data_IF_902054231543
#
_entry.id   IF_902054231543
#
_cell.length_a   1.000
_cell.length_b   1.000
_cell.length_c   1.000
_cell.angle_alpha   90.00
_cell.angle_beta   90.00
_cell.angle_gamma   90.00
#
_symmetry.space_group_name_H-M   'P 1'
#
loop_
_entity.id
_entity.type
_entity.pdbx_description
1 polymer ?
#
# COMPACT_ATOMS: atom_id res chain seq x y z
N UNK A 1 -27.41 29.49 -21.95
CA UNK A 1 -26.77 29.03 -22.63
C UNK A 1 -25.47 28.79 -21.81
N UNK A 2 -25.73 27.02 -21.46
CA UNK A 2 -24.98 26.59 -19.68
C UNK A 2 -23.32 26.44 -20.34
N UNK A 3 -23.09 27.70 -19.82
CA UNK A 3 -21.02 27.67 -20.05
C UNK A 3 -20.26 26.81 -18.96
N UNK A 4 -20.27 25.85 -19.18
CA UNK A 4 -19.99 24.85 -17.72
C UNK A 4 -18.63 25.48 -17.39
N UNK A 5 -18.09 25.06 -16.82
CA UNK A 5 -16.35 25.51 -15.88
C UNK A 5 -15.55 24.74 -16.82
N UNK A 6 -14.20 25.61 -17.22
CA UNK A 6 -13.39 24.96 -18.30
C UNK A 6 -12.32 25.03 -16.84
N UNK A 7 -11.23 23.97 -16.73
CA UNK A 7 -10.20 24.12 -16.35
C UNK A 7 -9.16 23.91 -16.96
N UNK A 8 -7.86 24.98 -16.75
CA UNK A 8 -6.55 24.44 -16.81
C UNK A 8 -5.73 23.80 -17.20
N UNK A 9 -5.37 22.72 -17.92
CA UNK A 9 -4.44 21.45 -17.21
C UNK A 9 -3.39 21.35 -16.65
N UNK A 10 -3.19 22.47 -16.69
CA UNK A 10 -1.68 22.77 -16.90
C UNK A 10 -0.44 23.26 -15.31
N UNK A 11 -1.24 22.74 -14.69
CA UNK A 11 -0.57 22.95 -13.04
C UNK A 11 0.30 21.62 -12.58
N UNK A 12 1.45 22.02 -13.11
CA UNK A 12 2.80 20.80 -13.05
C UNK A 12 2.94 20.72 -11.54
N UNK A 13 2.92 19.98 -10.35
CA UNK A 13 3.49 19.55 -9.38
C UNK A 13 3.72 17.68 -8.94
N UNK A 14 4.95 17.89 -8.22
CA UNK A 14 5.30 16.10 -8.65
C UNK A 14 6.29 16.30 -7.13
N UNK A 15 6.10 16.87 -5.68
CA UNK A 15 6.81 16.82 -4.54
C UNK A 15 6.18 17.14 -3.18
N UNK A 16 6.40 16.21 -2.33
CA UNK A 16 5.26 16.37 -1.17
C UNK A 16 5.63 17.54 -0.33
N UNK A 17 4.73 17.88 0.37
CA UNK A 17 4.62 19.24 0.95
C UNK A 17 4.64 20.41 -0.25
N UNK A 18 4.34 20.24 -1.41
CA UNK A 18 4.54 21.60 -2.27
C UNK A 18 2.89 21.46 -2.30
N UNK A 19 2.55 22.85 -2.22
CA UNK A 19 1.15 23.80 -2.71
C UNK A 19 0.88 23.71 -4.18
N UNK A 20 -0.50 22.92 -4.34
CA UNK A 20 -0.89 22.66 -6.06
C UNK A 20 -1.72 23.48 -5.83
N UNK A 21 -1.81 24.22 -6.88
CA UNK A 21 -3.13 24.73 -7.35
C UNK A 21 -4.60 24.02 -8.21
N UNK A 22 -5.10 24.39 -7.53
CA UNK A 22 -6.79 23.93 -8.26
C UNK A 22 -6.86 25.41 -9.06
N UNK A 23 -6.92 25.36 -10.13
CA UNK A 23 -7.46 26.62 -10.88
C UNK A 23 -8.92 26.47 -11.28
N UNK A 24 -9.64 26.69 -10.58
CA UNK A 24 -11.26 26.34 -11.32
C UNK A 24 -12.26 27.83 -11.63
N UNK A 25 -12.27 27.51 -13.31
CA UNK A 25 -12.66 29.03 -13.60
C UNK A 25 -14.20 29.04 -13.62
N UNK A 26 -14.52 30.42 -12.01
CA UNK A 26 -15.91 30.07 -11.64
C UNK A 26 -17.22 30.97 -12.94
N UNK A 27 -17.78 29.54 -13.28
CA UNK A 27 -18.94 29.63 -13.59
C UNK A 27 -20.01 28.57 -13.24
N UNK A 28 -19.68 28.64 -12.05
CA UNK A 28 -21.08 28.18 -11.08
C UNK A 28 -21.88 29.50 -10.96
N UNK A 29 -23.64 29.17 -10.74
CA UNK A 29 -24.07 30.21 -10.24
C UNK A 29 -24.11 31.06 -9.22
N UNK A 30 -23.60 31.92 -8.80
CA UNK A 30 -23.96 32.33 -7.31
C UNK A 30 -24.20 34.00 -8.07
N UNK A 31 -25.99 33.75 -7.52
CA UNK A 31 -26.86 35.25 -8.66
C UNK A 31 -26.94 35.79 -7.37
N UNK A 32 -26.57 35.79 -5.94
CA UNK A 32 -26.70 36.73 -4.76
C UNK A 32 -26.08 36.88 -3.57
N UNK A 33 -24.45 36.07 -4.02
CA UNK A 33 -23.74 35.94 -3.18
C UNK A 33 -23.97 34.48 -1.57
N UNK A 34 -25.08 34.15 -1.88
CA UNK A 34 -24.97 33.21 -0.61
C UNK A 34 -25.28 31.49 -1.01
N UNK A 35 -24.59 31.41 -2.17
CA UNK A 35 -24.24 29.88 -2.72
C UNK A 35 -23.20 29.58 -2.00
N UNK A 36 -22.98 28.09 -1.59
CA UNK A 36 -21.70 27.69 -1.43
C UNK A 36 -21.53 26.38 -2.40
N UNK A 37 -19.80 26.13 -2.20
CA UNK A 37 -19.70 24.86 -3.14
C UNK A 37 -19.05 23.78 -2.14
N UNK A 38 -19.47 22.36 -2.77
CA UNK A 38 -19.06 21.37 -2.07
C UNK A 38 -18.07 20.71 -3.00
N UNK A 39 -16.67 21.00 -2.66
CA UNK A 39 -15.89 19.87 -3.49
C UNK A 39 -15.51 18.36 -3.26
N UNK A 40 -15.53 17.49 -3.45
CA UNK A 40 -15.24 16.20 -3.35
C UNK A 40 -13.88 15.54 -4.36
N UNK A 41 -13.11 15.55 -3.86
CA UNK A 41 -11.41 15.19 -4.52
C UNK A 41 -11.10 13.90 -3.85
N UNK A 42 -10.38 12.90 -4.88
CA UNK A 42 -10.43 11.57 -4.33
C UNK A 42 -8.84 11.12 -5.86
N UNK A 43 -7.91 10.14 -5.01
CA UNK A 43 -6.77 10.19 -5.57
C UNK A 43 -5.49 10.46 -5.55
N UNK A 44 -5.86 10.89 -3.66
CA UNK A 44 -4.49 11.20 -2.94
C UNK A 44 -3.90 10.06 -2.41
N UNK A 45 -4.60 8.83 -1.92
CA UNK A 45 -3.83 8.02 -1.43
C UNK A 45 -3.59 7.74 -0.21
N UNK A 46 -3.94 8.96 0.71
CA UNK A 46 -2.90 9.57 1.86
C UNK A 46 -4.47 9.67 3.11
N UNK A 47 -5.22 8.91 3.27
CA UNK A 47 -5.82 8.73 4.39
C UNK A 47 -6.19 10.27 5.60
N UNK A 48 -6.93 9.90 6.06
CA UNK A 48 -7.79 11.14 6.89
C UNK A 48 -6.36 12.73 7.13
N UNK A 49 -5.63 12.66 6.86
CA UNK A 49 -4.30 13.57 7.81
C UNK A 49 -3.66 13.57 6.58
N UNK A 50 -3.43 13.66 5.50
CA UNK A 50 -2.72 13.47 4.37
C UNK A 50 -2.93 15.07 3.23
N UNK A 51 -3.83 15.59 3.59
CA UNK A 51 -4.52 17.16 2.56
C UNK A 51 -5.04 17.99 3.50
N UNK A 52 -4.27 18.93 3.06
CA UNK A 52 -4.49 20.58 3.49
C UNK A 52 -4.99 21.42 2.55
N UNK A 53 -6.18 21.92 2.76
CA UNK A 53 -6.81 23.04 1.93
C UNK A 53 -7.01 24.29 2.27
N UNK A 54 -6.37 25.42 1.18
CA UNK A 54 -6.48 26.41 1.60
C UNK A 54 -7.03 27.31 0.31
N UNK A 55 -8.03 28.51 0.75
CA UNK A 55 -7.87 29.58 -0.55
C UNK A 55 -7.70 30.79 0.23
N UNK A 56 -6.96 31.64 -0.68
CA UNK A 56 -6.40 33.24 0.03
C UNK A 56 -5.81 32.76 1.01
N UNK A 57 -6.60 33.25 2.23
CA UNK A 57 -6.03 33.09 4.23
C UNK A 57 -6.75 32.59 4.74
N UNK A 58 -7.64 31.58 4.26
CA UNK A 58 -8.92 30.74 4.92
C UNK A 58 -8.65 29.55 4.87
N UNK A 59 -8.03 28.67 5.50
CA UNK A 59 -7.98 27.23 5.51
C UNK A 59 -8.95 26.25 5.97
N UNK A 60 -8.94 25.09 4.68
CA UNK A 60 -10.32 24.59 5.04
C UNK A 60 -10.08 23.06 5.45
N UNK A 61 -10.06 22.31 6.96
CA UNK A 61 -10.18 20.98 7.14
C UNK A 61 -11.58 20.16 6.15
N UNK A 62 -10.73 19.30 5.55
CA UNK A 62 -11.77 18.47 4.63
C UNK A 62 -12.69 17.30 5.47
N UNK A 63 -13.31 17.07 5.39
CA UNK A 63 -13.77 15.60 5.82
C UNK A 63 -13.40 14.73 4.93
N UNK A 64 -12.88 13.82 5.44
CA UNK A 64 -12.26 12.20 4.77
C UNK A 64 -13.76 11.10 4.88
N UNK A 65 -13.38 10.46 3.92
CA UNK A 65 -14.21 9.64 3.56
C UNK A 65 -13.72 8.20 3.32
N UNK A 66 -13.44 7.43 4.42
CA UNK A 66 -11.91 6.37 3.88
C UNK A 66 -12.90 4.96 3.12
N UNK A 67 -14.49 4.94 2.76
CA UNK A 67 -14.94 4.10 2.28
C UNK A 67 -14.93 4.84 0.81
N UNK A 68 -14.74 5.45 0.52
CA UNK A 68 -14.36 6.34 -1.16
C UNK A 68 -13.18 6.55 -1.42
N UNK A 69 -12.01 7.23 -0.81
CA UNK A 69 -11.24 8.22 -0.54
C UNK A 69 -11.12 8.77 -0.73
N UNK A 70 -12.38 9.59 -0.26
CA UNK A 70 -12.54 11.29 -0.86
C UNK A 70 -12.29 12.32 0.06
N UNK A 71 -11.85 13.41 0.14
CA UNK A 71 -12.10 14.42 0.23
C UNK A 71 -13.41 14.95 0.21
N UNK A 72 -13.85 15.76 1.02
CA UNK A 72 -14.68 16.45 1.19
C UNK A 72 -14.65 17.89 1.74
N UNK A 73 -15.11 18.70 0.88
CA UNK A 73 -14.97 20.45 1.33
C UNK A 73 -16.05 20.81 1.17
N UNK A 74 -16.74 20.96 2.11
CA UNK A 74 -18.04 22.18 2.21
C UNK A 74 -17.34 23.69 2.37
N UNK A 75 -18.92 24.74 2.07
CA UNK A 75 -18.56 25.73 2.29
C UNK A 75 -17.93 27.00 1.69
N UNK A 76 -17.01 26.55 0.33
CA UNK A 76 -15.98 27.22 -0.25
C UNK A 76 -17.24 28.11 -1.12
N UNK A 77 -16.79 29.34 -0.96
CA UNK A 77 -17.48 30.33 -1.71
C UNK A 77 -16.79 30.47 -3.61
N UNK A 78 -17.92 31.32 -3.85
CA UNK A 78 -17.51 31.62 -5.62
C UNK A 78 -16.32 32.53 -5.95
N UNK A 79 -15.80 33.12 -4.84
CA UNK A 79 -14.46 34.06 -4.61
C UNK A 79 -13.57 32.86 -4.40
N UNK A 80 -13.55 32.12 -3.56
CA UNK A 80 -12.79 31.64 -3.42
C UNK A 80 -12.36 30.50 -4.38
N UNK A 81 -12.83 29.86 -4.80
CA UNK A 81 -12.41 28.45 -6.02
C UNK A 81 -11.03 29.16 -6.99
N UNK A 82 -11.31 30.43 -7.33
CA UNK A 82 -9.93 31.06 -8.22
C UNK A 82 -8.44 30.93 -7.15
N UNK A 83 -8.42 31.02 -6.19
CA UNK A 83 -7.18 30.74 -5.39
C UNK A 83 -6.97 29.07 -4.91
N UNK A 84 -8.19 28.47 -4.32
CA UNK A 84 -7.87 27.01 -4.03
C UNK A 84 -6.40 26.12 -4.00
N UNK A 85 -5.48 25.79 -3.60
CA UNK A 85 -4.59 25.35 -3.10
C UNK A 85 -4.77 24.04 -2.17
N UNK A 86 -4.21 23.00 -2.78
CA UNK A 86 -3.75 21.80 -1.68
C UNK A 86 -2.79 21.49 -1.48
N UNK A 87 -2.44 21.29 -0.18
CA UNK A 87 -1.44 20.72 -0.36
C UNK A 87 -0.84 19.02 0.56
N UNK A 88 -0.32 18.43 0.14
CA UNK A 88 -0.16 16.72 0.83
C UNK A 88 1.30 16.75 1.23
N UNK A 89 1.16 15.89 2.17
CA UNK A 89 2.59 15.04 2.85
C UNK A 89 3.36 14.33 2.43
N UNK A 90 2.57 13.50 1.27
CA UNK A 90 3.13 12.38 0.77
C UNK A 90 2.96 12.60 -0.82
N UNK A 91 3.53 11.82 -1.39
CA UNK A 91 3.46 12.19 -3.13
C UNK A 91 2.21 11.26 -3.71
N UNK A 92 1.44 11.61 -4.36
CA UNK A 92 -0.01 11.29 -4.62
C UNK A 92 0.08 11.27 -6.26
N UNK A 93 -0.67 10.06 -6.74
CA UNK A 93 -1.17 9.90 -7.54
C UNK A 93 -1.38 10.85 -8.94
N UNK A 94 -0.84 10.27 -10.11
CA UNK A 94 -0.55 11.06 -11.25
C UNK A 94 -2.00 12.02 -11.91
N UNK A 95 -2.94 11.54 -11.59
CA UNK A 95 -4.49 12.28 -11.55
C UNK A 95 -5.10 11.78 -10.46
N UNK A 96 -6.14 13.60 -10.38
CA UNK A 96 -6.56 13.45 -8.74
C UNK A 96 -7.78 13.70 -9.82
N UNK A 97 -9.14 13.28 -8.98
CA UNK A 97 -10.97 13.37 -9.74
C UNK A 97 -11.01 14.45 -8.40
N UNK A 98 -11.82 15.77 -9.03
CA UNK A 98 -12.40 16.65 -8.21
C UNK A 98 -14.35 16.58 -8.66
N UNK A 99 -14.89 16.85 -8.18
CA UNK A 99 -16.06 16.72 -8.16
C UNK A 99 -16.94 17.51 -7.70
N UNK A 100 -17.19 18.92 -8.32
CA UNK A 100 -17.76 20.27 -7.75
C UNK A 100 -19.23 19.58 -7.48
N UNK A 101 -20.41 20.34 -6.72
CA UNK A 101 -21.40 20.27 -6.67
C UNK A 101 -21.61 21.56 -5.59
N UNK A 102 -22.99 21.93 -6.51
CA UNK A 102 -23.77 23.36 -5.85
C UNK A 102 -24.94 23.60 -5.64
N UNK A 103 -25.59 23.47 -4.18
CA UNK A 103 -26.83 23.62 -3.63
C UNK A 103 -27.52 25.26 -4.04
N UNK A 104 -28.34 25.18 -4.67
CA UNK A 104 -29.28 27.00 -5.23
C UNK A 104 -29.72 27.49 -3.30
N UNK A 105 -29.53 28.26 -2.99
CA UNK A 105 -31.02 28.67 -1.96
C UNK A 105 -32.42 28.88 -2.82
N UNK A 106 -33.25 28.38 -1.90
CA UNK A 106 -34.56 28.57 -2.03
C UNK A 106 -35.52 29.65 -2.41
N UNK A 107 -34.97 30.42 -3.22
CA UNK A 107 -35.46 31.92 -3.71
C UNK A 107 -35.51 32.14 -5.55
N UNK A 108 -35.40 30.66 -5.71
CA UNK A 108 -35.38 30.69 -7.27
C UNK A 108 -36.29 28.88 -7.68
N UNK A 109 -37.39 28.77 -6.70
CA UNK A 109 -37.76 27.84 -7.36
C UNK A 109 -37.09 26.25 -8.27
N UNK A 110 -36.16 25.30 -7.61
CA UNK A 110 -35.61 24.09 -7.29
C UNK A 110 -34.90 24.38 -6.53
N UNK A 111 -34.60 23.24 -5.38
CA UNK A 111 -33.48 22.32 -5.09
C UNK A 111 -32.88 22.19 -5.79
N UNK A 112 -32.27 22.76 -6.80
CA UNK A 112 -31.54 21.88 -8.02
C UNK A 112 -30.09 21.44 -7.18
N UNK A 113 -29.29 20.51 -7.45
CA UNK A 113 -28.25 20.24 -7.18
C UNK A 113 -27.26 20.47 -8.94
N UNK A 114 -26.34 21.44 -9.04
CA UNK A 114 -25.48 21.43 -9.97
C UNK A 114 -24.14 20.55 -9.63
N UNK A 115 -23.79 19.19 -10.28
CA UNK A 115 -22.50 18.81 -10.18
C UNK A 115 -21.96 18.28 -10.95
N UNK A 116 -20.10 18.82 -11.01
CA UNK A 116 -19.98 18.91 -12.47
C UNK A 116 -18.41 17.86 -11.99
N UNK A 117 -17.80 16.98 -13.20
CA UNK A 117 -16.69 16.07 -12.23
C UNK A 117 -15.49 16.37 -13.68
N UNK A 118 -14.89 16.31 -12.93
CA UNK A 118 -13.35 16.79 -13.69
C UNK A 118 -11.88 16.04 -13.21
N UNK A 119 -11.10 15.84 -13.92
CA UNK A 119 -9.51 15.15 -13.89
C UNK A 119 -8.26 16.22 -13.70
N UNK A 120 -7.75 16.30 -12.90
CA UNK A 120 -6.73 17.19 -12.61
C UNK A 120 -5.46 16.41 -12.58
N UNK A 121 -4.26 16.51 -13.79
CA UNK A 121 -3.04 15.75 -13.92
C UNK A 121 -2.18 16.17 -13.22
N UNK A 122 -1.28 15.06 -12.58
CA UNK A 122 -0.03 15.48 -11.28
C UNK A 122 1.06 14.95 -12.05
N UNK A 123 1.97 16.25 -12.24
CA UNK A 123 3.05 15.67 -12.79
C UNK A 123 4.52 15.58 -12.03
N UNK A 124 4.70 14.23 -11.77
CA UNK A 124 5.90 13.38 -10.95
C UNK A 124 5.04 12.78 -9.93
N UNK A 125 3.70 12.79 -10.25
CA UNK A 125 2.96 11.53 -9.26
C UNK A 125 3.65 9.37 -9.45
N UNK A 126 3.76 8.65 -8.47
CA UNK A 126 4.01 7.50 -8.69
C UNK A 126 2.98 6.85 -9.58
N UNK A 127 3.73 6.02 -10.23
CA UNK A 127 2.43 4.88 -11.29
C UNK A 127 1.86 4.68 -10.26
N UNK A 128 0.75 4.72 -9.18
CA UNK A 128 -0.08 4.03 -8.40
C UNK A 128 -1.20 4.06 -8.87
N UNK A 129 -1.23 3.01 -9.33
CA UNK A 129 -2.81 2.64 -10.05
C UNK A 129 -3.43 1.92 -8.92
N UNK A 130 -4.69 2.47 -7.99
CA UNK A 130 -5.53 2.78 -7.36
C UNK A 130 -6.33 1.55 -7.45
N UNK A 131 -5.74 -0.03 -6.39
CA UNK A 131 -6.38 -1.36 -6.95
C UNK A 131 -7.71 -1.03 -6.34
N UNK A 132 -8.93 -1.53 -6.97
CA UNK A 132 -10.33 -1.38 -6.98
C UNK A 132 -10.48 -1.66 -5.61
N UNK A 133 -10.98 -0.53 -5.46
CA UNK A 133 -11.74 -0.17 -3.78
C UNK A 133 -11.54 -0.92 -2.96
N UNK A 134 -10.34 -1.46 -2.40
CA UNK A 134 -10.13 -2.09 -0.61
C UNK A 134 -10.79 -1.84 -0.04
N UNK A 135 -12.48 -1.88 0.79
CA UNK A 135 -12.71 -1.78 2.05
C UNK A 135 -11.84 -2.30 3.40
N UNK A 136 -11.35 -1.32 4.54
CA UNK A 136 -11.03 -1.54 5.64
C UNK A 136 -9.55 -1.19 5.72
N UNK A 137 -9.63 -0.23 5.37
CA UNK A 137 -7.88 0.81 6.34
C UNK A 137 -8.22 0.54 8.06
N UNK A 138 -7.41 -0.61 8.56
CA UNK A 138 -7.16 -0.25 9.61
C UNK A 138 -6.13 0.96 9.68
N UNK A 139 -6.53 1.97 10.67
CA UNK A 139 -6.15 3.13 11.20
C UNK A 139 -4.29 2.92 11.01
N UNK A 140 -3.83 3.64 10.06
CA UNK A 140 -2.43 4.11 10.14
C UNK A 140 -1.98 4.83 10.09
N UNK A 141 -1.34 5.20 11.83
CA UNK A 141 -0.62 6.33 12.85
C UNK A 141 0.01 6.69 11.74
N UNK A 142 0.54 8.56 12.01
CA UNK A 142 1.40 8.76 10.97
C UNK A 142 2.85 8.26 11.59
N UNK A 143 3.76 8.51 10.51
CA UNK A 143 4.98 8.26 10.27
C UNK A 143 6.18 9.17 10.80
N UNK A 144 5.42 9.72 12.03
CA UNK A 144 6.37 10.18 13.15
C UNK A 144 6.22 10.11 14.68
N UNK A 145 5.48 9.01 14.84
CA UNK A 145 5.18 8.15 15.92
C UNK A 145 5.62 6.87 16.28
N UNK A 146 6.58 6.73 17.52
CA UNK A 146 7.24 5.81 18.17
C UNK A 146 5.87 5.16 18.79
N UNK A 147 4.80 4.92 18.46
CA UNK A 147 3.04 4.61 18.95
C UNK A 147 2.98 3.04 18.83
N UNK A 148 3.43 2.41 20.07
CA UNK A 148 2.65 0.90 19.87
C UNK A 148 1.35 0.78 19.84
N UNK A 149 0.66 0.11 18.51
CA UNK A 149 -0.67 0.06 18.00
C UNK A 149 -1.43 -1.15 18.20
N UNK A 150 -2.19 -1.17 17.91
CA UNK A 150 -3.15 -2.90 17.69
C UNK A 150 -3.70 -2.45 16.66
N UNK A 151 -3.45 -2.63 15.58
CA UNK A 151 -4.18 -2.47 14.62
C UNK A 151 -4.68 -3.91 13.75
N UNK A 152 -6.20 -3.76 13.46
CA UNK A 152 -6.81 -4.84 13.36
C UNK A 152 -7.78 -4.70 11.71
N UNK A 153 -7.34 -5.71 11.03
CA UNK A 153 -8.24 -6.08 9.92
C UNK A 153 -9.84 -6.65 10.12
N UNK A 154 -10.45 -6.68 8.61
CA UNK A 154 -11.84 -7.08 8.94
C UNK A 154 -12.14 -8.62 8.63
N UNK A 155 -12.72 -9.04 7.53
CA UNK A 155 -12.78 -10.46 6.96
C UNK A 155 -12.91 -10.13 5.56
N UNK A 156 -12.18 -9.44 5.17
CA UNK A 156 -11.68 -8.84 3.82
C UNK A 156 -10.44 -8.42 3.18
N UNK A 157 -9.89 -8.19 2.35
CA UNK A 157 -8.66 -8.17 1.81
C UNK A 157 -8.29 -6.79 1.98
N UNK A 158 -7.38 -6.74 3.03
CA UNK A 158 -6.93 -5.57 3.96
C UNK A 158 -5.29 -5.05 3.85
N UNK A 159 -5.18 -3.47 3.49
CA UNK A 159 -3.62 -3.38 3.55
C UNK A 159 -3.63 -2.70 5.18
N UNK A 160 -2.77 -3.08 5.89
CA UNK A 160 -2.82 -2.33 7.18
C UNK A 160 -0.90 -2.37 7.61
N UNK A 161 -0.44 -0.93 7.53
CA UNK A 161 0.33 -0.98 7.80
C UNK A 161 0.51 0.21 9.30
N UNK A 162 1.65 -0.37 10.22
CA UNK A 162 1.97 -0.18 11.49
C UNK A 162 2.98 1.23 11.58
N UNK A 163 3.52 1.65 12.50
CA UNK A 163 4.17 2.41 12.78
C UNK A 163 5.61 2.58 12.93
N UNK A 164 6.25 3.58 13.90
CA UNK A 164 8.14 3.27 14.13
C UNK A 164 8.21 2.43 15.54
N UNK A 165 6.73 2.27 16.06
CA UNK A 165 6.84 1.48 17.43
C UNK A 165 6.87 0.26 17.51
N UNK A 166 6.81 -0.58 18.74
CA UNK A 166 5.95 -1.64 18.65
C UNK A 166 5.06 -2.44 18.47
N UNK A 167 4.27 -2.60 17.33
CA UNK A 167 3.06 -3.10 16.61
C UNK A 167 2.40 -4.11 16.86
N UNK A 168 1.41 -4.41 16.88
CA UNK A 168 0.35 -5.69 16.97
C UNK A 168 -0.60 -5.72 15.70
N UNK A 169 -0.21 -6.18 14.40
CA UNK A 169 -1.01 -6.12 13.45
C UNK A 169 -1.81 -7.53 13.55
N UNK A 170 -3.23 -7.77 12.99
CA UNK A 170 -4.21 -8.82 12.73
C UNK A 170 -4.32 -8.72 11.60
N UNK A 171 -4.62 -9.30 10.39
CA UNK A 171 -5.25 -9.08 9.44
C UNK A 171 -6.76 -9.84 9.38
N UNK A 172 -6.43 -10.96 10.14
CA UNK A 172 -8.12 -12.19 10.70
C UNK A 172 -8.59 -12.63 9.05
N UNK A 173 -8.86 -12.44 8.34
CA UNK A 173 -9.74 -12.79 6.99
C UNK A 173 -9.54 -12.37 5.59
N UNK A 174 -9.08 -12.76 4.73
CA UNK A 174 -9.18 -11.93 3.57
C UNK A 174 -7.36 -12.47 3.14
N UNK A 175 -7.01 -11.47 1.61
CA UNK A 175 -5.78 -11.41 1.35
C UNK A 175 -5.37 -10.67 1.27
N UNK A 176 -4.69 -10.51 2.73
CA UNK A 176 -4.25 -9.18 3.72
C UNK A 176 -2.43 -8.06 2.80
N UNK A 177 -2.36 -7.57 2.88
CA UNK A 177 -0.85 -6.82 2.94
C UNK A 177 -0.61 -5.89 4.83
N UNK A 178 0.28 -7.07 5.09
CA UNK A 178 0.29 -6.53 6.43
C UNK A 178 2.09 -5.65 6.10
N UNK A 179 2.17 -4.52 6.83
CA UNK A 179 3.61 -3.90 6.88
C UNK A 179 4.10 -3.64 8.31
N UNK A 180 4.86 -4.00 9.56
CA UNK A 180 4.90 -3.13 10.24
C UNK A 180 5.52 -2.03 10.80
N UNK A 181 6.48 -1.70 9.09
CA UNK A 181 7.28 -0.94 9.52
C UNK A 181 8.61 -0.91 9.93
N UNK A 182 8.95 -0.11 11.17
CA UNK A 182 10.42 -0.62 11.70
C UNK A 182 9.69 -0.40 13.11
N UNK A 183 10.47 -1.22 13.95
CA UNK A 183 10.04 -1.57 15.35
C UNK A 183 10.16 -3.31 15.61
N UNK A 184 9.56 -3.76 17.07
CA UNK A 184 9.58 -4.84 17.31
C UNK A 184 8.20 -5.65 17.36
N UNK A 185 7.94 -5.74 15.82
CA UNK A 185 6.13 -5.59 15.23
C UNK A 185 5.90 -7.44 15.62
N UNK A 186 4.49 -7.52 15.85
CA UNK A 186 3.96 -8.68 15.77
C UNK A 186 2.68 -8.75 14.83
N UNK A 187 2.93 -9.88 13.46
CA UNK A 187 2.19 -9.67 12.81
C UNK A 187 1.42 -11.07 12.08
N UNK A 188 0.37 -10.90 12.26
CA UNK A 188 -0.76 -12.06 12.18
C UNK A 188 -1.47 -12.14 10.99
N UNK A 189 -1.02 -12.75 9.92
CA UNK A 189 -2.11 -12.34 8.06
C UNK A 189 -3.59 -13.01 8.79
N UNK A 190 -3.50 -14.54 9.07
CA UNK A 190 -4.90 -14.93 9.93
C UNK A 190 -5.57 -16.34 8.79
N UNK A 191 -6.43 -15.74 7.97
CA UNK A 191 -7.25 -16.80 7.40
C UNK A 191 -7.15 -16.36 5.93
N UNK A 192 -6.57 -16.48 4.66
CA UNK A 192 -6.53 -16.50 3.16
C UNK A 192 -4.86 -16.63 2.67
N UNK A 193 -4.79 -15.73 1.74
CA UNK A 193 -3.55 -15.65 1.41
C UNK A 193 -2.75 -14.18 1.37
N UNK A 194 -1.53 -14.59 2.65
CA UNK A 194 -1.55 -13.19 2.50
C UNK A 194 -0.05 -12.68 2.44
N UNK A 195 0.17 -11.43 2.12
CA UNK A 195 1.77 -10.92 2.03
C UNK A 195 2.10 -9.94 3.26
N UNK A 196 3.23 -10.60 4.18
CA UNK A 196 3.81 -9.64 4.91
C UNK A 196 5.02 -9.30 4.57
N UNK A 197 5.33 -7.98 4.43
CA UNK A 197 6.39 -7.09 4.09
C UNK A 197 7.57 -7.75 5.28
N UNK A 198 8.61 -8.46 5.48
CA UNK A 198 9.68 -8.31 6.10
C UNK A 198 10.22 -6.91 6.72
N UNK A 199 10.47 -6.88 7.71
CA UNK A 199 11.78 -6.42 8.60
C UNK A 199 12.42 -7.36 9.83
N UNK A 200 13.75 -6.95 9.76
CA UNK A 200 14.60 -7.85 10.90
C UNK A 200 14.21 -7.36 12.30
N UNK A 201 13.92 -6.30 12.55
CA UNK A 201 13.48 -6.24 13.75
C UNK A 201 12.20 -6.70 14.35
N UNK A 202 11.11 -7.60 13.31
CA UNK A 202 9.86 -7.86 13.82
C UNK A 202 10.21 -8.88 14.46
N UNK A 203 8.89 -8.97 15.91
CA UNK A 203 9.33 -9.51 16.74
C UNK A 203 8.82 -10.88 16.36
N UNK A 204 7.81 -11.49 15.42
CA UNK A 204 6.28 -12.15 15.07
C UNK A 204 6.23 -12.03 13.91
N UNK A 205 6.11 -12.90 12.91
CA UNK A 205 5.39 -13.13 11.47
C UNK A 205 5.06 -14.79 11.80
N UNK A 206 3.57 -14.52 11.70
CA UNK A 206 2.59 -15.29 11.36
C UNK A 206 1.60 -15.52 10.51
N UNK A 207 2.00 -16.16 8.79
CA UNK A 207 1.17 -15.99 8.01
C UNK A 207 -0.06 -16.52 8.30
N UNK A 208 -0.15 -17.93 9.25
CA UNK A 208 -1.77 -18.49 9.77
C UNK A 208 -2.23 -19.56 8.94
N UNK A 209 -3.52 -19.71 8.33
CA UNK A 209 -4.20 -20.36 7.74
C UNK A 209 -4.04 -19.46 6.12
N UNK A 210 -3.60 -20.27 4.84
CA UNK A 210 -3.61 -20.04 3.43
C UNK A 210 -2.36 -20.79 2.74
N UNK A 211 -1.91 -19.69 1.83
CA UNK A 211 -0.71 -19.59 0.60
C UNK A 211 -0.48 -18.40 1.09
N UNK A 212 0.86 -17.83 2.02
CA UNK A 212 1.16 -16.57 2.28
C UNK A 212 2.46 -16.20 2.16
N UNK A 213 2.83 -14.73 2.02
CA UNK A 213 4.22 -14.75 1.04
C UNK A 213 5.33 -13.70 1.95
N UNK A 214 6.06 -14.08 1.85
CA UNK A 214 7.27 -12.81 2.68
C UNK A 214 7.87 -12.29 1.94
N UNK A 215 7.64 -11.16 1.80
CA UNK A 215 8.60 -10.39 1.04
C UNK A 215 9.28 -9.55 1.62
N UNK A 216 10.67 -9.98 1.33
CA UNK A 216 11.46 -9.58 1.62
C UNK A 216 12.32 -8.80 0.49
N UNK A 217 12.99 -7.58 1.07
CA UNK A 217 13.68 -6.52 0.39
C UNK A 217 15.01 -6.31 0.19
N UNK A 218 15.76 -7.08 1.37
CA UNK A 218 17.09 -6.80 1.72
C UNK A 218 17.80 -8.24 1.67
N UNK A 219 18.59 -7.73 2.00
CA UNK A 219 19.74 -9.33 2.19
C UNK A 219 19.85 -9.43 3.82
N UNK A 220 19.32 -11.28 4.13
CA UNK A 220 18.91 -11.17 5.44
C UNK A 220 19.51 -12.54 4.98
N UNK A 221 20.23 -13.30 6.46
CA UNK A 221 20.42 -14.01 6.70
C UNK A 221 19.74 -14.44 8.32
N UNK A 222 18.71 -15.42 7.59
CA UNK A 222 17.99 -16.43 8.33
C UNK A 222 18.01 -17.21 9.25
N UNK A 223 19.54 -17.98 8.81
CA UNK A 223 20.08 -18.34 9.87
C UNK A 223 20.03 -17.66 11.68
N UNK A 224 20.54 -16.22 11.15
CA UNK A 224 20.65 -15.94 12.40
C UNK A 224 19.36 -15.10 12.96
N UNK A 225 18.40 -15.38 12.73
CA UNK A 225 17.25 -15.13 13.60
C UNK A 225 17.16 -16.69 14.16
N UNK A 226 15.97 -16.42 15.36
CA UNK A 226 15.35 -17.09 16.34
C UNK A 226 14.16 -18.02 15.24
N UNK A 227 14.64 -19.86 15.22
CA UNK A 227 13.71 -20.92 14.86
C UNK A 227 12.03 -20.05 14.57
N UNK A 228 11.67 -19.53 15.70
CA UNK A 228 10.02 -19.52 16.15
C UNK A 228 9.61 -17.85 15.69
N UNK A 229 10.36 -17.29 15.44
CA UNK A 229 10.50 -15.39 14.84
C UNK A 229 9.05 -15.73 13.37
N UNK A 230 9.65 -16.49 12.56
CA UNK A 230 8.93 -16.34 11.46
C UNK A 230 7.93 -17.76 11.10
N UNK A 231 6.73 -17.91 11.08
CA UNK A 231 5.95 -19.54 10.92
C UNK A 231 4.67 -19.24 9.90
N UNK A 232 4.45 -20.38 9.45
CA UNK A 232 3.30 -20.62 8.80
C UNK A 232 3.50 -19.95 7.48
N UNK A 233 4.43 -19.82 6.80
CA UNK A 233 4.46 -18.93 5.20
C UNK A 233 5.06 -20.49 4.55
N UNK A 234 4.54 -20.39 3.07
CA UNK A 234 4.81 -20.96 1.87
C UNK A 234 5.89 -20.33 1.18
N UNK A 235 5.84 -18.77 0.71
CA UNK A 235 6.52 -18.09 -0.11
C UNK A 235 7.62 -17.26 0.46
N UNK A 236 8.71 -17.26 0.29
CA UNK A 236 9.65 -16.32 0.13
C UNK A 236 9.82 -15.60 -1.07
N UNK A 237 9.66 -14.49 -0.98
CA UNK A 237 9.13 -13.29 -2.11
C UNK A 237 10.49 -12.04 -2.56
N UNK A 238 11.65 -12.23 -3.15
CA UNK A 238 12.20 -11.20 -3.68
C UNK A 238 12.18 -10.68 -4.42
N UNK A 239 10.93 -10.44 -5.08
CA UNK A 239 10.47 -9.36 -6.28
C UNK A 239 10.52 -8.24 -6.09
N UNK A 240 11.12 -7.68 -4.91
CA UNK A 240 11.17 -6.10 -4.82
C UNK A 240 12.42 -5.86 -5.46
N UNK A 241 12.49 -4.45 -5.24
CA UNK A 241 13.55 -3.52 -5.90
C UNK A 241 14.81 -3.91 -5.34
N UNK A 242 15.54 -3.91 -6.65
CA UNK A 242 17.15 -4.67 -5.99
C UNK A 242 17.51 -5.83 -6.54
N UNK A 243 18.31 -6.18 -5.96
CA UNK A 243 19.17 -7.73 -5.87
C UNK A 243 19.09 -7.84 -3.89
N UNK A 244 18.48 -8.94 -3.74
CA UNK A 244 18.25 -10.04 -2.31
C UNK A 244 19.35 -10.90 -2.77
N UNK A 245 19.98 -11.00 -1.10
CA UNK A 245 20.48 -12.16 -1.24
C UNK A 245 20.35 -13.12 0.49
N UNK A 246 19.40 -13.51 0.13
CA UNK A 246 18.55 -14.35 1.31
C UNK A 246 19.60 -15.91 1.77
N UNK A 247 20.03 -16.35 3.08
CA UNK A 247 20.92 -17.19 3.71
C UNK A 247 19.63 -18.64 4.29
N UNK A 248 19.53 -19.57 4.10
CA UNK A 248 18.46 -20.38 4.95
C UNK A 248 19.53 -21.41 5.35
N UNK A 249 18.61 -22.50 5.85
CA UNK A 249 19.06 -23.60 6.72
C UNK A 249 18.13 -24.25 6.90
N UNK A 250 18.34 -25.80 6.82
CA UNK A 250 16.53 -26.33 6.84
C UNK A 250 15.71 -26.83 8.69
N UNK A 251 16.78 -26.09 9.46
CA UNK A 251 15.49 -25.62 10.27
C UNK A 251 14.93 -24.42 10.42
N UNK A 252 14.91 -24.03 9.72
CA UNK A 252 14.60 -22.35 9.49
C UNK A 252 13.20 -23.04 8.40
N UNK A 253 13.57 -23.35 7.25
CA UNK A 253 12.59 -23.57 6.53
C UNK A 253 11.60 -24.67 6.96
N UNK A 254 12.09 -25.45 7.78
CA UNK A 254 11.30 -26.05 8.80
C UNK A 254 10.11 -25.10 9.52
N UNK A 255 10.78 -24.67 9.75
CA UNK A 255 9.85 -23.67 11.20
C UNK A 255 9.28 -22.48 10.33
N UNK A 256 10.30 -22.15 9.30
CA UNK A 256 8.74 -21.18 8.65
C UNK A 256 7.72 -21.82 8.01
N UNK A 257 7.58 -22.87 7.05
CA UNK A 257 6.82 -23.65 6.20
C UNK A 257 5.85 -24.61 7.66
N UNK A 258 6.05 -24.32 8.77
CA UNK A 258 4.87 -24.92 9.41
C UNK A 258 4.78 -26.48 8.99
N UNK A 259 4.02 -27.31 9.13
CA UNK A 259 3.43 -28.69 8.84
C UNK A 259 3.98 -28.72 7.37
N UNK A 260 4.23 -28.32 6.18
CA UNK A 260 4.62 -28.41 4.75
C UNK A 260 5.95 -28.46 4.34
N UNK A 261 6.87 -28.03 5.37
CA UNK A 261 8.16 -28.32 5.48
C UNK A 261 9.18 -27.87 4.12
N UNK A 262 7.95 -27.17 3.49
CA UNK A 262 8.08 -26.87 1.76
C UNK A 262 8.30 -25.13 1.50
N UNK A 263 9.38 -24.59 1.24
CA UNK A 263 9.14 -23.36 0.79
C UNK A 263 9.51 -22.94 -0.57
N UNK A 264 8.69 -21.97 -1.10
CA UNK A 264 9.16 -21.42 -2.03
C UNK A 264 9.62 -20.00 -2.28
N UNK A 265 10.82 -20.22 -3.62
CA UNK A 265 11.64 -18.59 -3.51
C UNK A 265 11.40 -18.28 -4.73
N UNK A 266 11.21 -17.06 -4.74
CA UNK A 266 10.77 -16.32 -6.26
C UNK A 266 11.56 -15.15 -5.97
N UNK A 267 12.07 -14.35 -6.94
CA UNK A 267 12.81 -13.28 -7.07
C UNK A 267 12.90 -13.12 -8.69
N UNK A 268 13.86 -12.15 -8.79
CA UNK A 268 14.07 -11.54 -10.29
C UNK A 268 14.81 -12.43 -10.74
N UNK A 269 14.81 -12.76 -12.00
CA UNK A 269 15.23 -13.30 -13.01
C UNK A 269 15.97 -12.51 -13.77
N UNK A 270 15.89 -11.43 -13.90
CA UNK A 270 16.50 -10.57 -14.84
C UNK A 270 18.10 -10.67 -15.01
N UNK A 271 18.98 -10.67 -16.09
CA UNK A 271 20.21 -11.17 -15.93
C UNK A 271 21.18 -9.52 -15.76
N UNK A 272 21.87 -10.01 -14.58
CA UNK A 272 22.68 -8.81 -13.30
C UNK A 272 21.96 -7.93 -12.93
N UNK A 273 20.76 -8.55 -12.35
CA UNK A 273 19.63 -8.52 -11.02
C UNK A 273 19.34 -9.42 -10.40
N UNK A 274 19.71 -10.48 -10.53
CA UNK A 274 19.17 -11.88 -9.92
C UNK A 274 19.52 -12.26 -8.50
N UNK A 275 19.02 -12.10 -8.02
CA UNK A 275 18.22 -12.78 -6.30
C UNK A 275 19.57 -13.65 -6.25
N UNK A 276 19.74 -14.24 -4.84
CA UNK A 276 20.67 -15.17 -4.69
C UNK A 276 20.31 -15.62 -3.42
N UNK A 277 20.11 -17.48 -3.39
CA UNK A 277 19.75 -18.10 -1.90
C UNK A 277 21.07 -19.08 -1.63
N UNK A 278 21.35 -18.86 -0.46
CA UNK A 278 22.80 -19.36 0.21
C UNK A 278 21.79 -20.63 1.12
N UNK A 279 22.22 -21.39 0.72
CA UNK A 279 21.70 -22.71 2.02
C UNK A 279 23.16 -23.33 2.08
N UNK A 280 22.56 -23.24 3.90
CA UNK A 280 23.66 -23.81 4.43
C UNK A 280 23.74 -25.57 4.74
N UNK A 281 24.30 -26.09 5.32
CA UNK A 281 24.60 -27.51 6.21
C UNK A 281 23.31 -28.07 5.58
N UNK A 282 24.21 -29.49 4.69
CA UNK A 282 23.54 -30.38 3.88
C UNK A 282 22.41 -30.44 2.54
N UNK A 283 22.06 -29.05 2.24
CA UNK A 283 21.10 -29.33 0.93
C UNK A 283 21.59 -30.33 -0.45
N UNK A 284 20.81 -31.02 -0.79
CA UNK A 284 20.90 -30.99 -2.16
C UNK A 284 19.81 -30.54 -3.04
N UNK A 285 20.82 -30.31 -4.43
CA UNK A 285 19.80 -30.47 -5.52
C UNK A 285 19.62 -31.54 -6.22
N UNK A 286 18.37 -31.78 -6.65
CA UNK A 286 17.59 -32.85 -6.73
C UNK A 286 17.93 -32.98 -8.30
N UNK A 287 18.40 -32.17 -8.86
CA UNK A 287 18.54 -31.93 -10.48
C UNK A 287 17.32 -32.44 -11.47
N UNK A 288 16.00 -32.08 -11.03
CA UNK A 288 14.80 -31.99 -11.18
C UNK A 288 13.73 -30.48 -11.06
N UNK A 289 13.03 -30.17 -12.13
CA UNK A 289 12.16 -29.23 -11.56
C UNK A 289 10.89 -29.43 -11.72
N UNK A 290 9.93 -28.39 -11.33
CA UNK A 290 8.24 -28.58 -10.86
C UNK A 290 7.73 -27.23 -11.36
N UNK A 291 7.10 -27.36 -12.46
CA UNK A 291 6.37 -26.03 -12.91
C UNK A 291 4.77 -25.96 -11.75
N UNK A 292 4.85 -24.91 -11.43
CA UNK A 292 4.26 -24.28 -10.54
C UNK A 292 3.11 -22.75 -10.80
N UNK A 293 2.04 -22.97 -11.50
CA UNK A 293 1.49 -21.62 -12.09
C UNK A 293 2.04 -21.64 -13.93
N UNK A 294 2.64 -20.25 -13.81
CA UNK A 294 3.51 -20.04 -15.23
C UNK A 294 4.65 -19.83 -14.79
N UNK A 295 5.49 -20.49 -13.72
CA UNK A 295 6.74 -20.67 -13.01
C UNK A 295 7.25 -22.13 -13.37
N UNK A 296 8.74 -21.96 -13.17
CA UNK A 296 9.04 -23.23 -13.27
C UNK A 296 10.16 -23.04 -12.06
N UNK A 297 10.35 -23.74 -10.58
CA UNK A 297 11.29 -23.96 -9.82
C UNK A 297 12.41 -25.30 -9.91
N UNK A 298 13.33 -25.34 -9.50
CA UNK A 298 14.21 -25.88 -8.89
C UNK A 298 14.08 -26.62 -7.85
N UNK A 299 14.00 -28.05 -7.73
CA UNK A 299 13.67 -28.21 -6.45
C UNK A 299 14.65 -29.25 -5.93
N UNK A 300 15.40 -29.00 -4.34
CA UNK A 300 16.35 -28.92 -3.49
C UNK A 300 15.42 -29.44 -2.02
N UNK A 301 16.20 -30.63 -1.94
CA UNK A 301 15.93 -31.58 -0.44
C UNK A 301 16.87 -31.52 0.77
N UNK A 302 16.92 -31.30 1.48
CA UNK A 302 17.91 -31.74 2.86
C UNK A 302 17.32 -32.71 3.73
N UNK A 303 17.54 -34.37 3.34
CA UNK A 303 17.37 -35.58 3.96
C UNK A 303 17.31 -35.77 5.56
N UNK A 304 17.96 -34.92 5.99
CA UNK A 304 18.04 -35.15 7.03
C UNK A 304 17.14 -34.22 8.19
N UNK A 305 16.49 -33.39 7.57
CA UNK A 305 15.56 -32.91 8.35
C UNK A 305 14.26 -32.77 7.90
N UNK A 306 13.90 -33.24 7.07
CA UNK A 306 13.05 -33.53 5.98
C UNK A 306 12.90 -31.91 5.15
N UNK A 307 13.42 -31.67 5.16
CA UNK A 307 13.45 -30.11 4.54
C UNK A 307 12.72 -29.71 2.84
N UNK A 308 12.24 -29.19 2.28
CA UNK A 308 12.25 -29.01 1.09
C UNK A 308 12.42 -27.80 0.47
N UNK A 309 12.76 -27.63 -0.29
CA UNK A 309 12.64 -26.30 -0.94
C UNK A 309 12.79 -25.80 -2.41
N UNK A 310 12.05 -25.13 -2.82
CA UNK A 310 11.69 -24.69 -4.51
C UNK A 310 11.89 -23.64 -5.15
N UNK A 311 13.32 -23.02 -5.83
CA UNK A 311 13.71 -21.99 -6.32
C UNK A 311 13.37 -21.62 -7.50
N UNK A 312 12.87 -20.56 -7.87
CA UNK A 312 12.64 -20.27 -8.96
C UNK A 312 13.71 -20.41 -9.93
N UNK A 313 13.20 -20.89 -11.13
CA UNK A 313 14.35 -21.13 -12.24
C UNK A 313 14.57 -19.31 -12.54
N UNK A 314 16.30 -19.28 -12.67
CA UNK A 314 16.87 -17.35 -13.36
C UNK A 314 16.97 -17.08 -11.62
N UNK A 315 16.91 -17.53 -10.31
CA UNK A 315 17.23 -17.33 -9.26
C UNK A 315 18.48 -18.06 -9.11
N UNK A 316 19.40 -17.44 -8.54
CA UNK A 316 21.14 -17.79 -8.09
C UNK A 316 20.82 -18.58 -6.80
N UNK A 317 21.39 -20.03 -7.11
CA UNK A 317 21.49 -20.76 -5.58
C UNK A 317 22.81 -20.95 -5.18
N UNK A 318 23.47 -21.21 -4.01
CA UNK A 318 24.99 -21.79 -3.69
C UNK A 318 24.53 -22.74 -2.63
N UNK A 319 25.26 -23.71 -2.97
CA UNK A 319 25.03 -25.12 -1.50
C UNK A 319 26.60 -24.90 -0.93
N UNK A 320 26.80 -24.95 0.22
CA UNK A 320 27.76 -24.37 0.76
C UNK A 320 28.19 -26.22 1.76
#
# INVERSE_FOLDING_TARGET
MADGLTIDPTNSVGAANSEVAINLNPTMIDTDGSETVTLTLAGFGVGEDGVTFKSGATNYTPTYNSDTDTYTITGITHAELGTLKFQTQYNVAKEITVKAQTVEDSNHDASATVTDTFTVKVTGGNDYTPPPAPGHRGAAPAASDTYDGILTGSSEADYISGTRGEDSLYGKGGNDILNGSTGADKLYGGLGDDTIIFDPADAVIDGGDGKDSLQVSENVDFTRLATDLIVDMEIIDLEGSGQQSITLDAEHVKAMSGNDNTLLVKGDTADGARDTVNLEHGWTDTGTTEEIGDMVYHVLNNAENDAHLKIQQGVEYHIA
#
